data_IF_005243071738
#
_entry.id   IF_005243071738
#
_cell.length_a   1.000
_cell.length_b   1.000
_cell.length_c   1.000
_cell.angle_alpha   90.00
_cell.angle_beta   90.00
_cell.angle_gamma   90.00
#
_symmetry.space_group_name_H-M   'P 1'
#
loop_
_entity.id
_entity.type
_entity.pdbx_description
1 polymer ?
#
# COMPACT_ATOMS: atom_id res chain seq x y z
N UNK A 1 1.75 -19.75 -22.07
CA UNK A 1 0.50 -19.14 -21.61
C UNK A 1 0.82 -17.86 -21.07
N UNK A 2 1.09 -16.79 -21.84
CA UNK A 2 1.59 -15.60 -20.81
C UNK A 2 -0.19 -14.82 -21.01
N UNK A 3 -0.44 -14.75 -18.96
CA UNK A 3 -1.79 -14.25 -19.07
C UNK A 3 -0.93 -12.78 -19.04
N UNK A 4 -1.35 -11.99 -19.87
CA UNK A 4 -1.06 -10.37 -19.54
C UNK A 4 -1.94 -9.61 -18.63
N UNK A 5 -1.27 -9.74 -17.73
CA UNK A 5 -1.65 -8.78 -16.65
C UNK A 5 -1.26 -7.27 -16.58
N UNK A 6 -2.31 -6.73 -15.34
CA UNK A 6 -1.75 -5.14 -15.60
C UNK A 6 -0.20 -4.51 -14.86
N UNK A 7 0.43 -4.18 -14.95
CA UNK A 7 1.42 -3.97 -14.11
C UNK A 7 1.34 -2.83 -13.51
N UNK A 8 1.67 -3.03 -12.17
CA UNK A 8 1.87 -1.52 -11.22
C UNK A 8 2.82 -1.70 -10.36
N UNK A 9 3.69 -0.61 -10.40
CA UNK A 9 4.69 -0.15 -9.15
C UNK A 9 4.13 0.36 -8.18
N UNK A 10 3.94 0.05 -6.64
CA UNK A 10 4.04 0.48 -5.77
C UNK A 10 5.19 0.62 -4.99
N UNK A 11 4.94 1.92 -3.87
CA UNK A 11 6.00 2.27 -2.75
C UNK A 11 5.46 2.77 -1.75
N UNK A 12 5.70 2.14 -0.11
CA UNK A 12 4.75 2.29 0.68
C UNK A 12 5.88 3.00 1.83
N UNK A 13 5.61 4.01 2.27
CA UNK A 13 6.48 4.67 3.14
C UNK A 13 5.54 3.94 4.32
N UNK A 14 6.02 3.23 5.40
CA UNK A 14 5.49 2.77 6.58
C UNK A 14 5.58 3.82 7.77
N UNK A 15 4.56 3.95 8.75
CA UNK A 15 4.45 4.55 10.16
C UNK A 15 4.16 3.67 11.06
N UNK A 16 4.08 4.05 12.38
CA UNK A 16 3.38 3.53 13.43
C UNK A 16 4.67 3.22 14.08
N UNK A 17 4.63 1.57 14.45
CA UNK A 17 5.54 1.16 15.42
C UNK A 17 6.89 0.19 14.73
N UNK A 18 7.57 -0.13 14.77
CA UNK A 18 9.02 -0.95 14.53
C UNK A 18 8.37 -2.47 14.79
N UNK A 19 8.25 -3.27 14.29
CA UNK A 19 8.20 -4.94 14.05
C UNK A 19 8.78 -5.59 13.30
N UNK A 20 8.46 -6.89 12.99
CA UNK A 20 8.44 -7.51 12.10
C UNK A 20 7.49 -8.15 11.54
N UNK A 21 7.33 -8.03 10.12
CA UNK A 21 5.81 -8.54 9.69
C UNK A 21 6.38 -8.56 8.19
N UNK A 22 5.04 -8.90 7.86
CA UNK A 22 4.38 -8.68 6.00
C UNK A 22 3.88 -7.09 5.85
N UNK A 23 4.42 -7.02 4.65
CA UNK A 23 3.08 -5.37 4.20
C UNK A 23 2.60 -5.95 2.68
N UNK A 24 1.39 -5.62 2.72
CA UNK A 24 0.29 -5.60 1.45
C UNK A 24 -0.52 -4.50 1.31
N UNK A 25 -0.68 -4.53 -0.02
CA UNK A 25 -1.77 -3.69 -1.11
C UNK A 25 -2.68 -4.22 -1.48
N UNK A 26 -3.41 -3.28 -1.81
CA UNK A 26 -5.03 -3.48 -2.48
C UNK A 26 -5.21 -2.44 -3.06
N UNK A 27 -5.15 -2.02 -4.12
CA UNK A 27 -5.53 -0.62 -5.61
C UNK A 27 -7.07 -0.77 -5.72
N UNK A 28 -7.75 0.42 -5.55
CA UNK A 28 -9.54 0.25 -5.64
C UNK A 28 -9.57 1.74 -6.89
N UNK A 29 -10.35 1.27 -7.51
CA UNK A 29 -10.53 2.71 -8.90
C UNK A 29 -11.36 2.30 -9.30
N UNK A 30 -11.97 3.06 -10.36
CA UNK A 30 -13.10 3.39 -10.74
C UNK A 30 -13.78 2.32 -11.91
N UNK A 31 -12.44 0.75 -12.31
CA UNK A 31 -13.37 0.20 -12.89
C UNK A 31 -13.11 -1.19 -11.95
N UNK A 32 -12.90 -1.45 -10.65
CA UNK A 32 -12.90 -2.63 -10.04
C UNK A 32 -11.46 -2.07 -8.86
N UNK A 33 -11.03 -3.25 -8.21
CA UNK A 33 -10.45 -3.33 -6.98
C UNK A 33 -9.39 -4.59 -7.47
N UNK A 34 -8.09 -4.57 -7.14
CA UNK A 34 -6.79 -5.73 -6.87
C UNK A 34 -7.36 -6.57 -5.68
N UNK A 35 -6.98 -7.80 -5.74
CA UNK A 35 -6.11 -8.47 -4.84
C UNK A 35 -5.43 -8.31 -3.82
N UNK A 36 -5.09 -8.47 -2.55
CA UNK A 36 -4.01 -7.57 -1.75
C UNK A 36 -2.70 -8.55 -2.47
N UNK A 37 -1.31 -7.72 -2.72
CA UNK A 37 0.01 -8.34 -3.06
C UNK A 37 1.07 -7.80 -2.40
N UNK A 38 1.56 -8.78 -1.90
CA UNK A 38 2.91 -8.75 -0.85
C UNK A 38 3.93 -7.59 -1.25
N UNK A 39 4.29 -6.29 -0.89
CA UNK A 39 5.04 -5.49 -0.95
C UNK A 39 6.12 -5.65 -0.80
N UNK A 40 6.48 -6.59 1.04
CA UNK A 40 7.60 -6.08 1.76
C UNK A 40 7.61 -7.03 3.13
N UNK A 41 8.47 -8.07 3.22
CA UNK A 41 9.00 -9.08 4.64
C UNK A 41 9.73 -8.81 5.04
N UNK A 42 10.09 -8.52 6.34
CA UNK A 42 11.18 -8.04 6.77
C UNK A 42 10.64 -7.44 8.49
N UNK A 43 11.72 -5.86 8.80
CA UNK A 43 11.65 -5.27 9.73
C UNK A 43 10.92 -4.43 8.94
N UNK A 44 9.27 -3.91 9.86
CA UNK A 44 8.80 -3.12 9.48
C UNK A 44 9.32 -1.73 10.42
N UNK A 45 10.24 -0.87 9.58
CA UNK A 45 10.60 0.30 10.39
C UNK A 45 9.39 1.47 9.60
N UNK A 46 9.37 2.77 11.24
CA UNK A 46 8.70 3.95 10.53
C UNK A 46 9.29 4.70 10.09
N UNK A 47 8.82 5.45 8.87
CA UNK A 47 10.00 6.25 7.78
C UNK A 47 10.43 5.10 6.98
N UNK A 48 10.73 4.32 6.76
CA UNK A 48 10.92 3.32 5.32
C UNK A 48 10.59 3.32 4.35
N UNK A 49 11.12 3.41 2.86
CA UNK A 49 9.98 3.03 2.10
C UNK A 49 10.72 1.94 1.26
N UNK A 50 9.71 1.30 0.81
CA UNK A 50 9.50 -0.32 0.09
C UNK A 50 9.01 -0.02 -1.13
N UNK A 51 9.31 -0.49 -2.08
CA UNK A 51 8.77 -0.42 -3.29
C UNK A 51 9.01 -1.80 -3.98
N UNK A 52 7.70 -2.64 -4.67
CA UNK A 52 7.73 -3.35 -5.61
C UNK A 52 6.91 -3.34 -6.42
N UNK A 53 6.87 -3.98 -7.97
CA UNK A 53 6.12 -4.24 -9.13
C UNK A 53 5.35 -5.50 -9.24
N UNK A 54 4.11 -5.59 -9.38
CA UNK A 54 3.07 -6.99 -9.56
C UNK A 54 2.31 -6.72 -10.75
N UNK A 55 1.87 -8.02 -11.48
CA UNK A 55 0.82 -7.71 -12.14
C UNK A 55 -0.46 -8.11 -11.96
N UNK A 56 -1.37 -7.30 -12.19
CA UNK A 56 -2.60 -7.41 -11.66
C UNK A 56 -3.99 -8.07 -12.81
N UNK A 57 -4.77 -8.66 -12.25
CA UNK A 57 -5.64 -9.53 -13.25
C UNK A 57 -6.65 -8.64 -13.85
N UNK A 58 -7.09 -7.33 -13.47
CA UNK A 58 -7.84 -6.44 -14.48
C UNK A 58 -7.33 -4.81 -14.10
N UNK A 59 -7.62 -3.92 -14.61
CA UNK A 59 -6.82 -2.71 -14.91
C UNK A 59 -7.80 -2.25 -13.78
N UNK A 60 -7.66 -1.01 -12.69
CA UNK A 60 -8.55 -0.39 -11.79
C UNK A 60 -8.83 0.61 -12.57
N UNK A 61 -8.79 1.05 -13.35
CA UNK A 61 -8.84 2.66 -13.70
C UNK A 61 -8.24 3.65 -13.23
N UNK A 62 -8.48 4.74 -13.05
CA UNK A 62 -8.52 5.71 -12.26
C UNK A 62 -8.15 5.42 -10.58
N UNK A 63 -7.44 4.77 -9.96
CA UNK A 63 -7.32 4.75 -8.30
C UNK A 63 -7.45 5.48 -7.82
N UNK A 64 -8.84 5.42 -7.09
CA UNK A 64 -9.42 6.11 -6.38
C UNK A 64 -9.09 6.35 -4.37
N UNK A 65 -8.26 5.01 -4.12
CA UNK A 65 -7.84 4.66 -2.81
C UNK A 65 -7.29 3.66 -2.74
N UNK A 66 -6.21 3.52 -2.11
CA UNK A 66 -5.26 2.24 -1.72
C UNK A 66 -5.93 1.70 -0.50
N UNK A 67 -5.70 0.30 -0.34
CA UNK A 67 -5.66 -0.19 0.97
C UNK A 67 -4.41 -0.91 1.48
N UNK A 68 -4.14 -0.83 2.75
CA UNK A 68 -2.71 -1.30 3.58
C UNK A 68 -3.21 -1.86 4.51
N UNK A 69 -2.45 -3.33 4.92
CA UNK A 69 -2.45 -4.69 5.15
C UNK A 69 -0.76 -4.56 5.97
N UNK A 70 -1.23 -4.97 7.10
CA UNK A 70 0.06 -6.13 7.93
C UNK A 70 0.43 -7.28 8.25
N UNK A 71 0.68 -8.10 8.24
CA UNK A 71 0.66 -8.99 9.49
C UNK A 71 1.80 -9.41 10.00
N UNK A 72 2.00 -10.49 11.06
CA UNK A 72 3.03 -10.51 11.50
C UNK A 72 3.06 -12.47 12.18
N UNK A 73 4.01 -13.07 11.77
CA UNK A 73 3.59 -14.44 12.38
C UNK A 73 4.18 -14.89 13.63
N UNK A 74 4.53 -13.56 14.50
CA UNK A 74 4.79 -14.01 15.75
C UNK A 74 3.63 -13.15 16.65
N UNK A 75 3.16 -13.78 17.64
CA UNK A 75 2.55 -13.05 19.09
C UNK A 75 3.12 -12.53 19.29
N UNK A 76 2.45 -11.11 19.80
CA UNK A 76 3.29 -10.20 20.20
C UNK A 76 2.40 -9.13 21.06
N UNK A 77 2.70 -9.68 22.33
CA UNK A 77 1.25 -8.89 23.70
C UNK A 77 1.34 -7.33 23.53
N UNK A 78 2.38 -7.18 22.82
CA UNK A 78 2.18 -5.44 23.00
C UNK A 78 1.18 -4.75 21.97
N UNK A 79 0.44 -5.50 21.43
CA UNK A 79 -0.44 -5.46 20.38
C UNK A 79 0.15 -3.86 19.15
N UNK A 80 1.11 -4.09 18.49
CA UNK A 80 1.90 -2.70 18.03
C UNK A 80 1.06 -2.60 16.52
N UNK A 81 0.57 -1.34 16.81
CA UNK A 81 0.24 -0.20 15.57
C UNK A 81 0.56 -0.14 14.66
N UNK A 82 0.57 -0.69 12.82
CA UNK A 82 1.61 -0.09 11.84
C UNK A 82 0.85 0.50 10.48
N UNK A 83 1.10 1.55 10.17
CA UNK A 83 0.56 2.02 9.28
C UNK A 83 1.06 2.36 7.90
N UNK A 84 0.81 3.19 6.59
CA UNK A 84 1.46 3.60 6.01
C UNK A 84 1.11 5.29 5.59
N UNK A 85 2.18 5.77 6.25
CA UNK A 85 2.07 7.44 5.94
C UNK A 85 1.82 7.80 4.47
N UNK A 86 2.44 6.93 3.28
CA UNK A 86 2.40 7.26 2.30
C UNK A 86 2.44 6.02 1.14
N UNK A 87 1.41 6.05 0.39
CA UNK A 87 2.02 5.07 -0.73
C UNK A 87 1.60 5.97 -2.64
N UNK A 88 2.59 5.92 -3.07
CA UNK A 88 2.64 6.01 -4.21
C UNK A 88 2.08 4.54 -5.16
N UNK A 89 1.79 5.03 -6.00
CA UNK A 89 0.90 3.50 -7.29
C UNK A 89 1.28 4.36 -8.59
N UNK A 90 1.81 3.72 -9.57
CA UNK A 90 2.20 3.90 -11.23
C UNK A 90 2.00 2.92 -11.42
N UNK A 91 1.52 3.25 -12.82
CA UNK A 91 0.41 2.28 -13.92
C UNK A 91 1.48 1.88 -15.04
N UNK A 92 2.05 0.60 -15.44
CA UNK A 92 2.57 0.32 -16.33
C UNK A 92 3.76 1.39 -16.80
N UNK A 93 3.83 1.43 -17.89
CA UNK A 93 4.56 2.60 -18.35
C UNK A 93 3.93 3.96 -18.65
N UNK A 94 3.19 4.24 -18.00
CA UNK A 94 2.69 5.57 -17.49
C UNK A 94 3.61 6.10 -16.57
N UNK A 95 3.80 7.72 -16.72
CA UNK A 95 4.44 8.64 -16.27
C UNK A 95 3.84 9.20 -14.87
N UNK A 96 2.45 8.98 -14.89
CA UNK A 96 2.12 9.55 -13.95
C UNK A 96 2.17 8.74 -12.54
N UNK A 97 2.26 9.47 -11.45
CA UNK A 97 2.02 8.74 -10.32
C UNK A 97 1.77 9.61 -9.28
N UNK A 98 0.32 8.55 -8.83
CA UNK A 98 -0.81 8.72 -7.77
C UNK A 98 -0.41 9.00 -6.40
N UNK A 99 -0.54 9.56 -5.85
CA UNK A 99 0.03 9.40 -4.10
C UNK A 99 -1.10 9.30 -3.48
N UNK A 100 -1.31 8.47 -2.11
CA UNK A 100 -2.32 8.58 -1.18
C UNK A 100 -1.63 8.28 -0.02
N UNK A 101 -2.26 9.16 0.91
CA UNK A 101 -1.75 9.22 2.27
C UNK A 101 -2.72 8.96 3.26
N UNK A 102 -1.96 8.26 4.65
CA UNK A 102 -2.78 8.56 5.95
C UNK A 102 -1.77 8.65 6.94
N UNK A 103 -2.57 9.56 7.94
CA UNK A 103 -2.26 9.65 9.40
C UNK A 103 -2.61 8.56 10.33
N UNK A 104 -3.13 7.61 9.94
CA UNK A 104 -3.74 6.71 10.67
C UNK A 104 -2.78 5.07 11.09
N UNK A 105 -3.06 4.35 11.73
CA UNK A 105 -2.30 3.37 12.21
C UNK A 105 -3.11 2.29 12.72
N UNK A 106 -2.89 0.80 12.49
CA UNK A 106 -4.46 -0.08 12.55
C UNK A 106 -3.10 -1.40 12.83
N UNK A 107 -4.37 -2.25 13.46
CA UNK A 107 -3.84 -3.63 14.06
C UNK A 107 -3.58 -4.57 13.28
N UNK A 108 -2.44 -5.83 13.33
CA UNK A 108 -2.56 -6.54 12.66
C UNK A 108 -3.73 -7.05 12.04
N UNK A 109 -4.00 -7.49 10.45
CA UNK A 109 -4.94 -7.45 10.05
C UNK A 109 -6.17 -7.11 9.86
N UNK A 110 -6.21 -5.66 9.78
CA UNK A 110 -6.88 -5.06 9.69
C UNK A 110 -6.56 -3.84 8.53
N UNK A 111 -7.28 -3.50 7.65
CA UNK A 111 -7.37 -2.79 6.59
C UNK A 111 -7.40 -1.36 6.92
N UNK A 112 -6.14 -0.69 6.60
CA UNK A 112 -6.21 1.14 6.73
C UNK A 112 -6.28 0.91 5.24
N UNK A 113 -7.20 1.98 4.76
CA UNK A 113 -7.53 3.12 3.56
C UNK A 113 -6.79 4.34 3.36
N UNK A 114 -6.05 4.64 2.45
CA UNK A 114 -5.22 5.67 2.24
C UNK A 114 -6.35 6.20 1.16
N UNK A 115 -6.41 7.80 1.14
CA UNK A 115 -7.31 8.51 0.25
C UNK A 115 -5.54 9.03 -0.39
N UNK A 116 -6.36 10.04 -1.81
CA UNK A 116 -5.51 10.76 -2.25
C UNK A 116 -4.66 12.01 -1.12
N UNK A 117 -3.18 12.25 -0.92
CA UNK A 117 -2.76 13.39 -0.55
C UNK A 117 -3.49 14.41 -0.57
N UNK A 118 -4.12 14.80 0.31
CA UNK A 118 -4.09 16.47 -0.03
C UNK A 118 -2.56 17.40 -0.13
N UNK A 119 -3.34 17.79 -1.54
CA UNK A 119 -2.23 19.04 -2.14
C UNK A 119 -2.27 20.26 -0.62
N UNK A 120 -1.02 20.75 0.19
CA UNK A 120 -0.99 21.75 0.52
C UNK A 120 -1.68 23.06 -0.73
N UNK A 121 -3.16 23.30 -0.23
CA UNK A 121 -3.19 24.23 -1.53
C UNK A 121 -2.95 25.52 -0.81
N UNK A 122 -2.08 26.02 -1.69
CA UNK A 122 -1.84 27.68 -1.61
C UNK A 122 -2.81 28.21 -0.44
N UNK A 123 -2.02 28.55 0.54
CA UNK A 123 -2.52 30.14 1.19
C UNK A 123 -2.85 30.93 0.65
#
# INVERSE_FOLDING_TARGET
>A
MLCAGWRYGVSVTLSGRTITGEVKVALFGDKGNTRQYDVFRGIIMPGSTHSKEFDAELDVGTTEKVKFLWNNHVVNPTFPRVGAAKITVQKGEEKTVYNFCSKETVKEDVLLTLTPCETPDTL
#
